data_IF_232156097358
#
_entry.id   IF_232156097358
#
_cell.length_a   1.000
_cell.length_b   1.000
_cell.length_c   1.000
_cell.angle_alpha   90.00
_cell.angle_beta   90.00
_cell.angle_gamma   90.00
#
_symmetry.space_group_name_H-M   'P 1'
#
loop_
_entity.id
_entity.type
_entity.pdbx_description
1 polymer ?
#
# COMPACT_ATOMS: atom_id res chain seq x y z
N UNK A 1 10.51 -46.41 -7.26
CA UNK A 1 9.15 -45.38 -6.62
C UNK A 1 9.31 -44.04 -6.62
N UNK A 2 10.32 -43.52 -5.33
CA UNK A 2 10.60 -42.09 -4.91
C UNK A 2 11.06 -41.72 -5.97
N UNK A 3 11.86 -41.85 -6.93
CA UNK A 3 12.73 -41.01 -7.94
C UNK A 3 11.51 -40.26 -8.87
N UNK A 4 10.75 -41.08 -9.65
CA UNK A 4 9.33 -40.24 -10.53
C UNK A 4 9.02 -39.38 -9.82
N UNK A 5 8.66 -39.15 -8.37
CA UNK A 5 7.57 -38.24 -7.49
C UNK A 5 8.76 -37.22 -7.41
N UNK A 6 9.66 -36.88 -7.17
CA UNK A 6 10.33 -35.95 -7.21
C UNK A 6 10.59 -35.01 -8.53
N UNK A 7 10.70 -35.84 -9.46
CA UNK A 7 10.49 -34.97 -10.97
C UNK A 7 9.26 -34.60 -11.53
N UNK A 8 8.12 -35.02 -10.79
CA UNK A 8 6.41 -34.45 -11.20
C UNK A 8 6.46 -33.44 -10.39
N UNK A 9 7.10 -33.10 -8.78
CA UNK A 9 6.77 -31.86 -8.00
C UNK A 9 7.29 -30.55 -8.45
N UNK A 10 9.15 -31.10 -9.45
CA UNK A 10 9.66 -29.86 -9.79
C UNK A 10 9.36 -29.24 -11.27
N UNK A 11 8.57 -30.17 -11.92
CA UNK A 11 7.46 -29.38 -13.19
C UNK A 11 6.54 -29.14 -13.19
N UNK A 12 5.64 -29.13 -11.88
CA UNK A 12 4.43 -28.78 -11.69
C UNK A 12 4.22 -27.14 -11.21
N UNK A 13 5.34 -25.97 -11.32
CA UNK A 13 5.69 -25.00 -10.69
C UNK A 13 5.04 -24.15 -11.36
N UNK A 14 3.84 -24.01 -11.87
CA UNK A 14 2.78 -22.91 -12.86
C UNK A 14 3.71 -22.00 -12.23
N UNK A 15 4.39 -21.03 -12.49
CA UNK A 15 4.51 -19.26 -12.50
C UNK A 15 3.13 -19.03 -12.41
N UNK A 16 2.00 -18.44 -11.69
CA UNK A 16 1.06 -17.62 -11.81
C UNK A 16 1.76 -15.81 -12.82
N UNK A 17 1.24 -16.34 -13.88
CA UNK A 17 1.80 -14.97 -14.93
C UNK A 17 1.10 -14.11 -14.14
N UNK A 18 1.57 -12.93 -13.85
CA UNK A 18 0.91 -11.81 -13.12
C UNK A 18 -0.04 -11.03 -14.42
N UNK A 19 -1.43 -11.20 -14.13
CA UNK A 19 -2.37 -10.42 -14.64
C UNK A 19 -2.04 -9.43 -15.29
N UNK A 20 -1.86 -9.28 -16.95
CA UNK A 20 -1.42 -8.18 -17.57
C UNK A 20 -2.46 -7.27 -17.45
N UNK A 21 -1.74 -5.96 -16.97
CA UNK A 21 -2.25 -4.64 -17.07
C UNK A 21 -2.79 -3.94 -18.26
N UNK A 22 -3.87 -3.23 -18.51
CA UNK A 22 -4.19 -2.92 -20.35
C UNK A 22 -2.66 -2.10 -20.61
N UNK A 23 -2.19 -2.68 -21.96
CA UNK A 23 -0.96 -3.04 -21.92
C UNK A 23 -0.48 -1.07 -22.15
N UNK A 24 0.24 -0.98 -20.62
CA UNK A 24 1.45 0.03 -20.63
C UNK A 24 2.41 -0.78 -21.03
N UNK A 25 3.53 -0.07 -21.96
CA UNK A 25 5.04 -0.81 -22.54
C UNK A 25 5.61 -0.73 -21.64
N UNK A 26 5.99 -2.36 -21.73
CA UNK A 26 6.86 -2.65 -20.96
C UNK A 26 8.23 -2.35 -20.82
N UNK A 27 9.07 -1.49 -20.46
CA UNK A 27 10.57 -1.16 -20.99
C UNK A 27 11.32 -1.91 -20.85
N UNK A 28 10.95 -3.16 -19.96
CA UNK A 28 11.69 -4.61 -19.92
C UNK A 28 12.00 -5.21 -21.86
N UNK A 29 10.88 -5.43 -22.07
CA UNK A 29 10.94 -6.30 -23.28
C UNK A 29 11.57 -5.52 -24.45
N UNK A 30 11.16 -3.60 -24.30
CA UNK A 30 11.44 -2.78 -25.48
C UNK A 30 12.57 -2.86 -25.23
N UNK A 31 13.82 -2.92 -23.94
CA UNK A 31 14.94 -2.79 -23.71
C UNK A 31 15.68 -3.90 -24.10
N UNK A 32 14.99 -5.45 -24.29
CA UNK A 32 15.15 -6.40 -24.63
C UNK A 32 15.35 -6.57 -26.17
N UNK A 33 14.46 -5.94 -26.71
CA UNK A 33 14.51 -6.20 -28.33
C UNK A 33 15.03 -4.96 -29.18
N UNK A 34 15.83 -3.67 -27.86
CA UNK A 34 16.95 -2.82 -28.73
C UNK A 34 18.22 -3.32 -28.18
N UNK A 35 18.22 -4.54 -27.46
CA UNK A 35 19.65 -4.72 -27.43
C UNK A 35 19.36 -6.03 -28.37
N UNK A 36 18.51 -6.58 -28.53
CA UNK A 36 18.57 -7.76 -29.71
C UNK A 36 18.88 -7.07 -32.12
N UNK A 37 18.36 -5.78 -31.50
CA UNK A 37 19.03 -4.81 -32.36
C UNK A 37 20.45 -4.26 -32.46
N UNK A 38 21.06 -4.87 -31.87
CA UNK A 38 22.42 -4.19 -31.04
C UNK A 38 22.82 -2.52 -30.91
N UNK A 39 21.37 -2.05 -30.29
CA UNK A 39 21.00 -0.97 -29.45
C UNK A 39 21.67 -1.09 -28.21
N UNK A 40 22.72 -1.14 -27.75
CA UNK A 40 23.31 -0.75 -26.26
C UNK A 40 23.85 0.35 -25.96
N UNK A 41 23.65 1.41 -26.29
CA UNK A 41 24.15 2.75 -25.68
C UNK A 41 22.86 3.87 -25.24
N UNK A 42 22.73 4.25 -24.38
CA UNK A 42 21.79 4.85 -23.31
C UNK A 42 20.72 5.87 -24.04
N UNK A 43 21.92 6.77 -25.47
CA UNK A 43 20.67 7.56 -26.14
C UNK A 43 20.11 6.47 -27.30
N UNK A 44 20.48 5.55 -27.58
CA UNK A 44 19.60 4.45 -28.75
C UNK A 44 18.47 4.13 -27.81
N UNK A 45 18.89 3.69 -26.78
CA UNK A 45 17.51 3.01 -26.07
C UNK A 45 16.77 4.33 -25.94
N UNK A 46 17.03 5.18 -25.44
CA UNK A 46 16.02 6.30 -25.59
C UNK A 46 15.33 6.73 -27.18
N UNK A 47 15.36 6.68 -28.10
CA UNK A 47 15.42 6.83 -29.12
C UNK A 47 14.22 5.76 -29.58
N UNK A 48 15.20 4.30 -29.38
CA UNK A 48 14.33 2.88 -29.70
C UNK A 48 12.80 3.39 -29.09
N UNK A 49 12.52 3.89 -27.69
CA UNK A 49 11.57 3.84 -26.65
C UNK A 49 10.68 4.98 -27.50
N UNK A 50 11.40 5.71 -28.08
CA UNK A 50 10.52 7.25 -28.58
C UNK A 50 9.93 6.48 -29.48
N UNK A 51 10.05 5.80 -30.68
CA UNK A 51 9.96 5.45 -32.41
C UNK A 51 8.87 4.24 -31.74
N UNK A 52 9.10 3.65 -30.81
CA UNK A 52 7.93 1.97 -31.03
C UNK A 52 7.44 2.79 -29.89
N UNK A 53 7.50 3.24 -28.61
CA UNK A 53 6.41 3.93 -27.10
C UNK A 53 5.60 4.66 -28.22
N UNK A 54 6.32 5.63 -28.92
CA UNK A 54 5.20 6.09 -29.17
C UNK A 54 4.16 5.86 -30.16
N UNK A 55 4.52 5.45 -31.22
CA UNK A 55 3.48 4.16 -32.21
C UNK A 55 2.49 4.01 -31.81
N UNK A 56 2.34 3.00 -30.33
CA UNK A 56 1.51 2.42 -29.90
C UNK A 56 0.42 3.36 -29.55
N UNK A 57 1.01 4.41 -29.18
CA UNK A 57 0.00 5.42 -28.38
C UNK A 57 -1.20 5.60 -29.43
N UNK A 58 -0.59 5.95 -30.43
CA UNK A 58 -1.60 6.10 -31.71
C UNK A 58 -2.76 5.46 -32.19
N UNK A 59 -2.36 4.04 -32.25
CA UNK A 59 -3.32 3.35 -32.36
C UNK A 59 -4.03 2.72 -31.60
N UNK A 60 -4.12 3.81 -30.59
CA UNK A 60 -5.50 3.77 -29.27
C UNK A 60 -5.72 4.85 -29.26
N UNK A 61 -5.96 5.89 -30.01
CA UNK A 61 -6.88 7.19 -30.11
C UNK A 61 -8.07 7.02 -30.93
N UNK A 62 -8.52 5.69 -31.33
CA UNK A 62 -9.80 5.02 -31.94
C UNK A 62 -11.08 4.44 -30.35
N UNK A 63 -10.88 4.60 -29.52
CA UNK A 63 -12.02 4.25 -28.35
C UNK A 63 -12.22 5.99 -28.26
N UNK A 64 -13.52 6.40 -28.12
CA UNK A 64 -14.30 7.51 -27.65
C UNK A 64 -14.36 7.12 -25.80
N UNK A 65 -13.02 7.42 -24.87
CA UNK A 65 -13.38 7.64 -23.73
C UNK A 65 -14.85 8.79 -23.81
N UNK A 66 -15.71 8.65 -23.52
CA UNK A 66 -16.63 9.39 -22.55
C UNK A 66 -16.14 10.95 -21.86
N UNK A 67 -16.34 12.05 -22.05
CA UNK A 67 -15.72 13.18 -21.53
C UNK A 67 -15.00 14.38 -22.30
N UNK A 68 -14.62 13.77 -23.22
CA UNK A 68 -13.89 15.27 -23.92
C UNK A 68 -14.64 16.07 -24.65
N UNK A 69 -15.07 17.43 -24.17
CA UNK A 69 -15.58 18.39 -24.63
C UNK A 69 -15.01 18.76 -26.48
N UNK A 70 -15.43 18.75 -27.57
CA UNK A 70 -14.22 19.84 -28.30
C UNK A 70 -14.13 20.96 -28.03
N UNK A 71 -13.41 21.59 -28.35
CA UNK A 71 -12.12 22.88 -28.05
C UNK A 71 -13.05 23.82 -29.23
N UNK A 72 -13.75 25.09 -28.41
CA UNK A 72 -14.45 26.41 -29.66
C UNK A 72 -13.12 26.79 -29.34
N UNK A 73 -13.09 27.63 -31.15
CA UNK A 73 -11.69 28.19 -31.03
C UNK A 73 -11.90 29.55 -30.79
N UNK A 74 -13.09 30.35 -30.41
CA UNK A 74 -13.61 31.44 -29.89
C UNK A 74 -13.67 31.13 -28.71
N UNK A 75 -12.89 30.78 -27.33
CA UNK A 75 -12.73 31.45 -25.96
C UNK A 75 -11.70 32.10 -26.12
N UNK A 76 -12.51 33.33 -25.31
CA UNK A 76 -11.66 34.63 -24.77
C UNK A 76 -10.06 34.32 -24.08
N UNK A 77 -9.01 34.60 -24.17
CA UNK A 77 -7.40 34.12 -23.78
C UNK A 77 -7.42 34.22 -22.32
N UNK A 78 -8.76 34.82 -21.74
CA UNK A 78 -8.34 34.96 -19.96
C UNK A 78 -9.60 34.51 -19.26
N UNK A 79 -9.93 33.77 -19.76
CA UNK A 79 -11.26 32.81 -18.92
C UNK A 79 -10.78 31.10 -18.96
N UNK A 80 -10.63 31.33 -17.67
CA UNK A 80 -10.82 29.63 -17.73
C UNK A 80 -11.52 28.88 -17.18
N UNK A 81 -12.20 28.42 -18.24
CA UNK A 81 -13.52 27.38 -17.79
C UNK A 81 -12.82 25.98 -17.39
N UNK A 82 -13.28 25.64 -16.11
CA UNK A 82 -13.42 24.81 -15.34
C UNK A 82 -13.44 24.82 -13.95
N UNK A 83 -14.11 23.46 -13.24
CA UNK A 83 -13.93 23.58 -11.83
C UNK A 83 -12.80 24.14 -10.97
N UNK A 84 -12.27 25.00 -10.69
CA UNK A 84 -11.15 24.90 -10.03
C UNK A 84 -10.87 23.82 -8.53
N UNK A 85 -10.34 23.04 -9.26
CA UNK A 85 -9.70 21.83 -7.94
C UNK A 85 -8.90 22.45 -7.04
N UNK A 86 -8.73 23.32 -6.80
CA UNK A 86 -7.96 23.81 -5.62
C UNK A 86 -8.35 22.73 -4.09
N UNK A 87 -7.81 22.37 -4.31
CA UNK A 87 -7.51 21.28 -3.28
C UNK A 87 -8.01 22.19 -1.92
N UNK A 88 -9.07 22.14 -0.77
CA UNK A 88 -9.45 22.99 -0.11
C UNK A 88 -8.12 22.95 0.79
N UNK A 89 -7.29 24.18 1.40
CA UNK A 89 -6.50 24.19 2.25
C UNK A 89 -6.98 23.40 3.77
N UNK A 90 -5.94 22.85 4.29
CA UNK A 90 -5.94 22.37 5.74
C UNK A 90 -6.77 23.23 6.93
N UNK A 91 -6.68 24.24 6.78
CA UNK A 91 -7.53 25.21 7.18
C UNK A 91 -9.15 25.60 6.98
N UNK A 92 -9.28 25.43 5.57
CA UNK A 92 -10.61 25.86 4.81
C UNK A 92 -11.08 24.58 5.14
N UNK A 93 -10.98 22.92 5.41
CA UNK A 93 -11.37 21.93 6.16
C UNK A 93 -11.56 22.00 7.57
N UNK A 94 -10.90 22.56 8.12
CA UNK A 94 -10.80 23.09 9.54
C UNK A 94 -12.47 24.02 9.71
N UNK A 95 -12.06 24.95 9.33
CA UNK A 95 -13.18 26.02 9.22
C UNK A 95 -14.95 25.46 8.35
N UNK A 96 -14.55 24.29 7.48
CA UNK A 96 -16.16 24.25 7.21
C UNK A 96 -16.56 22.90 7.47
N UNK A 97 -15.67 22.45 9.06
CA UNK A 97 -15.99 20.99 9.73
C UNK A 97 -16.36 20.56 9.26
N UNK A 98 -16.31 19.53 8.01
CA UNK A 98 -16.74 18.90 7.12
C UNK A 98 -15.21 17.65 7.55
N UNK A 99 -14.12 17.74 8.19
CA UNK A 99 -13.05 16.99 8.96
C UNK A 99 -14.17 15.83 9.88
N UNK A 100 -14.40 16.46 10.63
CA UNK A 100 -15.22 15.24 11.53
C UNK A 100 -16.03 14.50 10.82
N UNK A 101 -17.21 14.69 9.94
CA UNK A 101 -18.02 14.08 9.64
C UNK A 101 -17.18 13.11 8.64
N UNK A 102 -15.87 13.42 8.10
CA UNK A 102 -14.89 12.33 6.79
C UNK A 102 -14.53 11.53 7.60
N UNK A 103 -14.06 11.60 8.89
CA UNK A 103 -13.54 11.27 9.83
C UNK A 103 -14.72 9.77 10.30
N UNK A 104 -16.09 10.39 10.72
CA UNK A 104 -16.72 9.33 11.49
C UNK A 104 -17.05 8.31 9.95
N UNK A 105 -17.27 8.79 9.28
CA UNK A 105 -17.57 8.33 7.42
C UNK A 105 -16.71 7.12 6.95
N UNK A 106 -15.50 7.51 7.62
CA UNK A 106 -14.27 6.95 7.40
C UNK A 106 -14.12 5.22 8.16
N UNK A 107 -14.32 6.05 9.65
CA UNK A 107 -14.31 4.29 10.95
C UNK A 107 -15.85 3.89 10.78
N UNK A 108 -16.84 4.12 9.98
CA UNK A 108 -17.96 3.51 10.19
C UNK A 108 -17.76 2.55 9.06
N UNK A 109 -17.52 3.27 7.89
CA UNK A 109 -17.13 2.58 6.85
C UNK A 109 -15.52 1.15 6.45
N UNK A 110 -14.86 1.48 7.44
CA UNK A 110 -13.82 0.17 7.99
C UNK A 110 -14.87 -0.62 8.48
N UNK A 111 -15.66 -0.32 9.61
CA UNK A 111 -16.14 -0.74 10.63
C UNK A 111 -17.41 -2.06 9.74
N UNK A 112 -17.53 -1.26 8.35
CA UNK A 112 -18.34 -2.16 7.88
C UNK A 112 -18.14 -3.26 6.66
N UNK A 113 -17.05 -2.66 6.65
CA UNK A 113 -15.67 -3.36 5.54
C UNK A 113 -14.60 -4.50 6.23
N UNK A 114 -15.55 -4.40 7.47
CA UNK A 114 -14.80 -5.64 8.85
C UNK A 114 -14.95 -6.96 8.77
N UNK A 115 -15.78 -7.37 7.18
CA UNK A 115 -16.40 -8.50 6.77
C UNK A 115 -15.25 -9.35 6.66
N UNK A 116 -14.22 -8.68 5.83
CA UNK A 116 -12.83 -9.13 5.09
C UNK A 116 -11.98 -9.11 6.35
N UNK A 117 -11.54 -9.03 7.56
CA UNK A 117 -10.65 -9.28 8.37
C UNK A 117 -10.33 -11.08 8.14
N UNK A 118 -9.48 -10.95 7.35
CA UNK A 118 -8.60 -11.98 7.08
C UNK A 118 -7.87 -12.24 8.45
N UNK A 119 -8.56 -13.29 9.41
CA UNK A 119 -7.40 -13.77 10.39
C UNK A 119 -6.12 -14.12 9.84
N UNK A 120 -5.43 -13.44 9.96
CA UNK A 120 -3.96 -13.64 9.84
C UNK A 120 -3.92 -14.41 10.42
N UNK A 121 -3.79 -15.78 10.39
CA UNK A 121 -3.23 -16.74 11.66
C UNK A 121 -2.01 -16.27 11.72
N UNK A 122 -1.40 -16.42 12.88
CA UNK A 122 0.23 -15.87 13.04
C UNK A 122 0.71 -16.80 12.13
N UNK A 123 1.71 -16.70 11.39
CA UNK A 123 2.80 -17.70 10.27
C UNK A 123 3.64 -18.43 11.45
N UNK A 124 3.46 -19.46 11.37
CA UNK A 124 4.99 -19.77 11.79
C UNK A 124 5.95 -19.29 11.20
N UNK A 125 6.85 -18.55 12.05
CA UNK A 125 7.88 -17.72 11.63
C UNK A 125 8.92 -18.89 11.39
N UNK A 126 9.59 -18.81 10.11
CA UNK A 126 10.14 -20.10 9.98
C UNK A 126 11.54 -19.53 11.06
N UNK A 127 12.29 -20.70 11.78
CA UNK A 127 13.46 -20.17 12.56
C UNK A 127 14.36 -19.97 11.55
N UNK A 128 15.07 -18.45 11.83
CA UNK A 128 16.09 -18.27 10.98
C UNK A 128 17.69 -18.87 12.33
N UNK A 129 18.44 -18.76 11.75
CA UNK A 129 20.02 -19.58 12.32
C UNK A 129 20.28 -18.29 13.28
N UNK A 130 19.50 -16.93 13.45
CA UNK A 130 19.93 -16.09 14.58
C UNK A 130 18.65 -16.22 15.07
N UNK A 131 17.11 -16.70 15.33
CA UNK A 131 16.29 -17.66 16.43
C UNK A 131 16.50 -18.55 17.33
N UNK A 132 16.92 -19.01 16.56
CA UNK A 132 18.12 -20.47 16.92
C UNK A 132 18.97 -20.18 18.12
N UNK A 133 19.85 -19.56 17.52
CA UNK A 133 21.45 -18.65 18.44
C UNK A 133 21.04 -18.33 19.90
N UNK A 134 19.33 -17.19 19.40
CA UNK A 134 18.78 -16.39 20.60
C UNK A 134 18.27 -17.05 21.36
N UNK A 135 17.29 -18.52 21.35
CA UNK A 135 16.96 -19.65 21.99
C UNK A 135 18.21 -19.77 23.06
N UNK A 136 18.94 -20.43 22.42
CA UNK A 136 20.24 -21.61 22.47
C UNK A 136 21.02 -20.42 23.84
N UNK A 137 21.41 -19.68 23.64
CA UNK A 137 21.39 -18.39 25.11
C UNK A 137 20.93 -18.25 26.06
N UNK A 138 21.21 -18.78 27.39
CA UNK A 138 20.44 -18.15 28.20
C UNK A 138 20.86 -16.91 28.80
N UNK A 139 19.09 -15.95 28.49
CA UNK A 139 19.52 -15.21 28.88
C UNK A 139 19.42 -14.41 30.59
N UNK A 140 20.48 -13.43 31.10
CA UNK A 140 20.88 -13.85 32.43
C UNK A 140 19.15 -13.04 32.97
N UNK A 141 18.68 -13.57 34.41
CA UNK A 141 17.27 -13.55 34.93
C UNK A 141 17.37 -12.00 34.59
N UNK A 142 15.87 -11.52 34.52
CA UNK A 142 15.64 -10.26 34.24
C UNK A 142 16.07 -9.56 35.10
N UNK A 143 15.96 -8.21 35.44
CA UNK A 143 16.36 -7.61 36.79
C UNK A 143 14.91 -7.34 37.36
N UNK A 144 14.53 -7.58 38.95
CA UNK A 144 13.91 -7.28 39.71
C UNK A 144 13.28 -5.80 39.34
N UNK A 145 11.95 -5.86 38.64
CA UNK A 145 11.68 -4.76 38.06
C UNK A 145 11.56 -3.44 39.32
N UNK A 146 12.66 -1.93 39.00
CA UNK A 146 12.64 -0.83 39.70
C UNK A 146 11.13 -0.60 40.17
N UNK A 147 11.25 -1.01 41.71
CA UNK A 147 9.63 -0.57 42.69
C UNK A 147 10.30 0.57 43.16
N UNK A 148 10.01 2.25 42.77
CA UNK A 148 10.02 3.32 43.10
C UNK A 148 9.16 3.55 44.57
N UNK A 149 10.15 3.50 45.57
CA UNK A 149 9.18 3.76 47.33
C UNK A 149 8.16 5.18 47.14
N UNK A 150 8.32 5.68 46.20
CA UNK A 150 7.51 6.55 46.10
C UNK A 150 5.92 6.39 45.32
N UNK A 151 6.26 5.36 44.61
CA UNK A 151 5.10 4.68 44.08
C UNK A 151 4.22 2.98 44.28
N UNK A 152 4.50 3.16 45.76
CA UNK A 152 3.96 2.14 46.69
C UNK A 152 2.79 2.62 46.84
N UNK A 153 1.76 1.27 46.74
CA UNK A 153 0.30 1.43 46.29
C UNK A 153 -0.71 1.95 47.52
N UNK A 154 -0.39 3.38 47.36
CA UNK A 154 -1.43 4.48 48.42
C UNK A 154 -2.69 3.89 48.39
N UNK A 155 -3.16 3.74 49.21
CA UNK A 155 -4.58 3.49 49.95
C UNK A 155 -5.29 4.65 49.38
N UNK A 156 -6.39 4.49 48.45
CA UNK A 156 -7.50 5.62 48.21
C UNK A 156 -7.43 7.03 49.46
N UNK A 157 -6.81 7.92 48.85
CA UNK A 157 -6.37 8.70 49.85
C UNK A 157 -8.19 9.52 49.98
N UNK A 158 -9.14 9.58 49.11
CA UNK A 158 -10.09 10.05 49.51
C UNK A 158 -11.51 8.83 48.71
N UNK A 159 -12.37 8.85 49.90
CA UNK A 159 -13.60 8.29 49.45
C UNK A 159 -14.90 8.85 48.50
N UNK A 160 -14.91 8.64 47.49
CA UNK A 160 -15.56 9.43 46.40
C UNK A 160 -16.73 8.60 46.47
N UNK A 161 -17.05 7.14 46.92
CA UNK A 161 -17.97 6.32 46.72
C UNK A 161 -19.17 6.37 47.48
N UNK A 162 -20.37 6.31 47.40
CA UNK A 162 -21.48 6.62 48.12
C UNK A 162 -21.46 5.65 49.01
N UNK A 163 -21.37 4.25 48.45
CA UNK A 163 -21.23 2.87 49.32
C UNK A 163 -20.11 2.39 49.25
N UNK A 164 -19.83 1.48 50.55
CA UNK A 164 -18.57 0.51 50.96
C UNK A 164 -18.76 -0.58 49.44
N UNK A 165 -19.81 -0.82 49.17
CA UNK A 165 -19.69 -2.23 48.02
C UNK A 165 -19.41 -1.72 47.26
N UNK A 166 -19.57 -0.69 46.65
CA UNK A 166 -18.78 -0.32 45.12
C UNK A 166 -17.06 0.04 44.86
N UNK A 167 -16.39 -0.35 46.28
CA UNK A 167 -15.31 -0.33 46.31
C UNK A 167 -14.66 -1.55 45.87
N UNK A 168 -15.44 -2.50 45.91
CA UNK A 168 -14.96 -4.37 45.52
C UNK A 168 -15.10 -4.47 44.09
#
# INVERSE_FOLDING_TARGET
CLHIVFSSAISSWRVQCRREHPARLDFVSLNRDAVRSGLVTSKELSQYRALRGGATRKTRISEPSDGGTARNPQAAPDITFGVTNRAPSPLAELLSYEYAHKWFSEQLSRNQSGGNKKQMKPGHIPETRTSLLRRSRTLPAPPKPLRLPQVAQVAAALDTFRDPKARR
#
